data_IF_745124825711
#
_entry.id   IF_745124825711
#
_cell.length_a   1.000
_cell.length_b   1.000
_cell.length_c   1.000
_cell.angle_alpha   90.00
_cell.angle_beta   90.00
_cell.angle_gamma   90.00
#
_symmetry.space_group_name_H-M   'P 1'
#
loop_
_entity.id
_entity.type
_entity.pdbx_description
1 polymer ?
#
# COMPACT_ATOMS: atom_id res chain seq x y z
N UNK A 1 -41.04 2.68 -8.94
CA UNK A 1 -39.83 3.47 -8.93
C UNK A 1 -38.89 2.33 -7.91
N UNK A 2 -37.54 2.45 -8.52
CA UNK A 2 -37.06 1.21 -8.01
C UNK A 2 -35.72 2.42 -7.13
N UNK A 3 -35.82 1.95 -5.61
CA UNK A 3 -34.76 2.93 -5.52
C UNK A 3 -33.67 1.79 -4.84
N UNK A 4 -32.24 1.73 -5.09
CA UNK A 4 -31.65 1.56 -4.85
C UNK A 4 -31.71 0.94 -3.50
N UNK A 5 -31.47 -0.76 -2.73
CA UNK A 5 -31.43 -0.85 -1.63
C UNK A 5 -30.27 -1.60 -1.62
N UNK A 6 -29.30 -1.45 -0.55
CA UNK A 6 -27.74 -2.27 -0.09
C UNK A 6 -28.05 -3.40 -0.22
N UNK A 7 -27.81 -3.89 -1.10
CA UNK A 7 -27.60 -5.87 -1.25
C UNK A 7 -26.26 -6.39 -1.01
N UNK A 8 -26.16 -7.16 0.22
CA UNK A 8 -24.95 -7.92 0.48
C UNK A 8 -24.97 -9.14 -0.44
N UNK A 9 -24.32 -9.17 -1.31
CA UNK A 9 -24.06 -10.52 -1.99
C UNK A 9 -22.58 -11.44 -1.17
N UNK A 10 -22.77 -12.25 -0.62
CA UNK A 10 -21.80 -13.17 -0.17
C UNK A 10 -20.90 -13.73 -1.06
N UNK A 11 -21.04 -14.17 -2.55
CA UNK A 11 -20.14 -14.39 -3.57
C UNK A 11 -19.65 -13.26 -4.46
N UNK A 12 -18.56 -13.16 -4.03
CA UNK A 12 -17.50 -12.10 -4.54
C UNK A 12 -15.80 -12.50 -4.68
N UNK A 13 -16.13 -12.97 -6.41
CA UNK A 13 -14.90 -13.27 -6.91
C UNK A 13 -13.65 -12.91 -6.66
N UNK A 14 -12.20 -12.60 -6.06
CA UNK A 14 -11.50 -11.90 -6.04
C UNK A 14 -11.03 -10.18 -7.68
N UNK A 15 -11.89 -10.92 -8.62
CA UNK A 15 -11.63 -10.31 -9.49
C UNK A 15 -12.96 -9.01 -9.08
N UNK A 16 -14.11 -10.04 -9.12
CA UNK A 16 -15.25 -8.79 -8.21
C UNK A 16 -15.01 -7.95 -7.06
N UNK A 17 -14.20 -8.42 -6.28
CA UNK A 17 -13.98 -7.64 -4.92
C UNK A 17 -13.37 -6.44 -5.21
N UNK A 18 -12.26 -6.47 -6.20
CA UNK A 18 -11.40 -5.67 -6.60
C UNK A 18 -11.97 -4.77 -7.58
N UNK A 19 -13.11 -4.83 -8.53
CA UNK A 19 -13.80 -4.25 -9.54
C UNK A 19 -14.97 -3.13 -8.87
N UNK A 20 -15.33 -4.10 -7.58
CA UNK A 20 -16.02 -3.06 -6.76
C UNK A 20 -15.17 -1.77 -5.97
N UNK A 21 -14.46 -2.36 -4.73
CA UNK A 21 -13.52 -1.30 -3.99
C UNK A 21 -12.68 -0.44 -4.78
N UNK A 22 -12.34 -0.95 -6.09
CA UNK A 22 -11.14 0.07 -6.48
C UNK A 22 -11.94 1.33 -7.12
N UNK A 23 -13.48 1.01 -7.96
CA UNK A 23 -14.10 2.21 -8.46
C UNK A 23 -14.38 3.14 -7.71
N UNK A 24 -14.88 2.35 -5.64
CA UNK A 24 -14.79 3.47 -4.47
C UNK A 24 -14.02 4.37 -4.31
N UNK A 25 -12.59 4.07 -5.16
CA UNK A 25 -11.57 4.66 -4.63
C UNK A 25 -11.80 6.43 -4.73
N UNK A 26 -11.88 7.06 -3.76
CA UNK A 26 -12.01 8.91 -4.19
C UNK A 26 -10.67 9.00 -4.32
N UNK A 27 -10.03 9.05 -5.59
CA UNK A 27 -8.98 10.49 -6.34
C UNK A 27 -8.02 11.05 -5.17
N UNK A 28 -6.98 10.68 -4.44
CA UNK A 28 -6.32 11.39 -3.77
C UNK A 28 -6.22 12.75 -4.10
N UNK A 29 -6.12 14.31 -3.53
CA UNK A 29 -5.71 15.06 -3.81
C UNK A 29 -3.96 15.29 -4.41
N UNK A 30 -3.80 15.56 -5.34
CA UNK A 30 -2.39 15.03 -5.86
C UNK A 30 -2.28 13.53 -6.18
N UNK A 31 -3.28 12.71 -6.95
CA UNK A 31 -2.65 11.52 -7.44
C UNK A 31 -1.66 11.75 -8.35
N UNK A 32 -2.04 12.87 -8.89
CA UNK A 32 -0.60 13.16 -9.98
C UNK A 32 0.92 12.98 -9.76
N UNK A 33 1.16 13.11 -8.37
CA UNK A 33 2.56 12.86 -7.62
C UNK A 33 2.84 11.30 -7.67
N UNK A 34 1.81 10.57 -7.93
CA UNK A 34 2.25 9.53 -8.33
C UNK A 34 2.35 8.39 -9.35
N UNK A 35 1.34 8.94 -10.23
CA UNK A 35 1.20 8.37 -11.64
C UNK A 35 2.32 9.05 -12.23
N UNK A 36 2.72 10.40 -11.99
CA UNK A 36 3.29 10.87 -13.16
C UNK A 36 5.12 10.67 -12.48
N UNK A 37 5.80 9.66 -11.48
CA UNK A 37 6.97 9.81 -11.34
C UNK A 37 7.11 8.03 -10.78
N UNK A 38 6.14 7.10 -10.79
CA UNK A 38 6.57 6.14 -10.45
C UNK A 38 6.51 5.28 -11.76
N UNK A 39 7.46 4.06 -11.63
CA UNK A 39 7.95 3.33 -12.24
C UNK A 39 8.96 3.83 -13.60
N UNK A 40 9.14 5.12 -13.40
CA UNK A 40 10.18 5.99 -13.91
C UNK A 40 11.74 5.75 -13.07
N UNK A 41 12.71 6.51 -14.06
CA UNK A 41 13.72 6.35 -13.79
C UNK A 41 14.22 7.43 -12.00
N UNK A 42 14.62 6.69 -10.78
CA UNK A 42 13.98 6.95 -9.39
C UNK A 42 15.21 8.65 -9.80
N UNK A 43 14.43 9.83 -9.56
CA UNK A 43 15.05 11.16 -9.10
C UNK A 43 15.11 12.15 -8.00
N UNK A 44 15.41 12.56 -7.36
CA UNK A 44 15.21 13.37 -6.35
C UNK A 44 13.89 13.83 -6.31
N UNK A 45 13.31 14.53 -7.15
CA UNK A 45 12.24 14.95 -7.45
C UNK A 45 11.12 14.64 -7.09
N UNK A 46 11.33 13.49 -7.61
CA UNK A 46 9.93 12.34 -8.35
C UNK A 46 9.88 11.23 -7.16
N UNK A 47 11.16 11.18 -6.48
CA UNK A 47 11.27 10.41 -5.08
C UNK A 47 10.57 11.26 -3.82
N UNK A 48 10.84 12.45 -3.95
CA UNK A 48 10.61 13.60 -3.13
C UNK A 48 8.54 13.18 -3.09
N UNK A 49 8.13 13.88 -4.22
CA UNK A 49 6.41 13.97 -4.87
C UNK A 49 5.79 12.36 -4.63
N UNK A 50 6.43 11.27 -4.61
CA UNK A 50 5.90 9.81 -3.82
C UNK A 50 5.30 9.95 -2.53
N UNK A 51 6.36 10.58 -2.05
CA UNK A 51 6.40 10.56 -0.57
C UNK A 51 5.38 11.74 -0.29
N UNK A 52 5.08 12.44 -0.45
CA UNK A 52 4.56 13.58 -0.23
C UNK A 52 2.72 13.28 -0.49
N UNK A 53 3.04 12.29 -1.73
CA UNK A 53 1.48 11.42 -2.10
C UNK A 53 1.27 10.75 -0.89
N UNK A 54 2.31 9.68 -0.56
CA UNK A 54 2.21 8.39 0.30
C UNK A 54 1.97 9.05 1.97
N UNK A 55 2.22 10.43 2.42
CA UNK A 55 2.15 11.24 3.62
C UNK A 55 0.54 12.12 3.72
N UNK A 56 -0.48 12.03 2.08
CA UNK A 56 -1.23 12.41 2.46
C UNK A 56 -1.63 14.39 2.34
N UNK A 57 -0.27 14.64 2.36
CA UNK A 57 0.17 16.13 2.72
C UNK A 57 1.18 16.61 2.99
N UNK A 58 1.15 17.91 3.23
CA UNK A 58 2.53 18.83 3.56
C UNK A 58 3.31 17.95 4.59
N UNK A 59 4.80 17.54 4.03
CA UNK A 59 5.64 16.87 5.56
C UNK A 59 5.85 18.35 6.40
N UNK A 60 5.77 17.90 7.63
CA UNK A 60 6.19 18.43 9.05
C UNK A 60 8.07 18.35 8.62
N UNK A 61 8.67 19.60 8.99
CA UNK A 61 9.55 19.59 9.36
C UNK A 61 10.92 18.72 9.35
N UNK A 62 10.78 17.56 10.26
CA UNK A 62 11.00 16.68 10.78
C UNK A 62 11.06 15.22 9.91
N UNK A 63 9.36 14.81 8.97
CA UNK A 63 9.48 13.85 7.88
C UNK A 63 10.26 14.43 7.25
N UNK A 64 10.11 15.34 6.69
CA UNK A 64 11.35 16.01 4.89
C UNK A 64 12.48 15.75 5.13
N UNK A 65 12.62 16.27 6.47
CA UNK A 65 14.27 15.04 6.33
C UNK A 65 15.04 13.91 6.85
N UNK A 66 13.79 13.07 7.01
CA UNK A 66 13.44 11.81 7.21
C UNK A 66 13.45 11.21 5.75
N UNK A 67 12.70 11.89 4.88
CA UNK A 67 12.54 11.68 3.49
C UNK A 67 14.04 11.56 2.45
N UNK A 68 14.38 12.73 2.68
CA UNK A 68 15.52 14.11 2.10
C UNK A 68 17.09 12.63 2.86
N UNK A 69 17.33 12.54 4.16
CA UNK A 69 18.45 11.40 4.71
C UNK A 69 18.33 10.25 4.45
N UNK A 70 17.42 9.44 4.37
CA UNK A 70 16.96 8.30 4.72
C UNK A 70 16.74 7.59 2.76
N UNK A 71 15.97 8.11 2.08
CA UNK A 71 15.83 7.12 0.70
C UNK A 71 16.12 8.47 -0.21
N UNK A 72 15.88 9.73 -0.29
CA UNK A 72 16.49 10.56 -1.12
C UNK A 72 18.17 10.32 -1.89
N UNK A 73 18.61 10.65 -0.14
CA UNK A 73 20.34 10.18 -0.40
C UNK A 73 20.85 8.91 -0.95
N UNK A 74 19.85 8.28 -0.74
CA UNK A 74 19.78 6.50 -1.27
C UNK A 74 19.45 6.39 -2.93
N UNK A 75 19.15 7.51 -3.55
CA UNK A 75 18.60 7.40 -4.81
C UNK A 75 20.34 6.51 -5.75
N UNK A 76 21.00 6.83 -5.59
CA UNK A 76 22.20 6.48 -6.45
C UNK A 76 22.43 5.22 -6.11
N UNK A 77 22.27 4.62 -4.87
CA UNK A 77 22.75 3.33 -4.67
C UNK A 77 21.44 2.28 -5.49
N UNK A 78 20.39 2.68 -4.97
CA UNK A 78 19.05 2.34 -5.71
C UNK A 78 19.36 1.63 -6.96
N UNK A 79 19.51 3.05 -7.60
CA UNK A 79 19.92 2.74 -9.36
C UNK A 79 20.70 2.09 -9.80
N UNK A 80 21.89 1.56 -8.95
CA UNK A 80 23.08 0.73 -9.01
C UNK A 80 22.56 -0.82 -8.68
N UNK A 81 21.39 -1.04 -8.24
CA UNK A 81 21.06 -2.26 -7.95
C UNK A 81 20.77 -3.33 -8.22
N UNK A 82 21.24 -4.63 -7.98
CA UNK A 82 20.46 -6.01 -8.98
C UNK A 82 19.14 -5.88 -8.21
N UNK A 83 18.43 -5.81 -9.92
CA UNK A 83 16.67 -5.92 -9.63
C UNK A 83 16.52 -7.13 -9.09
N UNK A 84 17.27 -8.58 -8.79
CA UNK A 84 17.04 -9.67 -8.44
C UNK A 84 16.93 -10.08 -6.86
N UNK A 85 17.70 -8.78 -6.33
CA UNK A 85 17.64 -9.25 -4.90
C UNK A 85 16.86 -9.42 -4.06
N UNK A 86 16.68 -10.04 -3.09
CA UNK A 86 15.64 -10.40 -2.27
C UNK A 86 15.50 -9.31 -1.46
N UNK A 87 13.75 -8.90 -1.27
CA UNK A 87 12.91 -7.85 -0.60
C UNK A 87 13.75 -7.80 0.72
N UNK A 88 13.85 -8.74 1.55
CA UNK A 88 14.55 -8.92 3.08
C UNK A 88 15.99 -8.18 2.68
N UNK A 89 16.97 -8.39 1.84
CA UNK A 89 18.02 -7.57 1.42
C UNK A 89 17.97 -5.95 1.27
N UNK A 90 16.93 -5.52 0.42
CA UNK A 90 16.68 -4.85 0.34
C UNK A 90 16.39 -3.84 1.62
N UNK A 91 15.56 -4.71 2.51
CA UNK A 91 14.91 -3.92 3.47
C UNK A 91 16.09 -3.66 4.42
N UNK A 92 16.75 -4.61 4.70
CA UNK A 92 18.07 -4.80 5.12
C UNK A 92 19.02 -3.01 5.54
N UNK A 93 19.81 -3.60 3.78
CA UNK A 93 20.45 -2.48 3.27
C UNK A 93 19.73 -0.86 3.23
N UNK A 94 18.53 -0.69 3.04
CA UNK A 94 18.01 0.51 3.50
C UNK A 94 16.90 0.22 4.74
N UNK A 95 17.70 0.05 5.98
CA UNK A 95 17.00 0.23 6.93
C UNK A 95 16.92 0.92 8.08
N UNK A 96 17.16 2.34 7.52
CA UNK A 96 16.45 3.99 8.05
C UNK A 96 15.08 4.22 7.84
N UNK A 97 14.40 4.85 8.85
CA UNK A 97 13.31 5.56 8.75
C UNK A 97 12.34 4.25 9.42
N UNK A 98 11.59 4.79 9.46
CA UNK A 98 10.25 3.73 9.48
C UNK A 98 9.62 2.52 8.60
N UNK A 99 9.09 1.72 9.39
CA UNK A 99 9.27 0.43 8.52
C UNK A 99 8.24 0.77 6.80
N UNK A 100 7.15 1.30 7.43
CA UNK A 100 6.24 1.46 6.56
C UNK A 100 6.76 2.10 4.99
N UNK A 101 7.00 3.20 5.35
CA UNK A 101 8.39 4.21 4.45
C UNK A 101 9.22 3.29 3.74
N UNK A 102 9.99 2.74 4.55
CA UNK A 102 10.95 1.34 3.76
C UNK A 102 10.34 0.68 2.87
N UNK A 103 8.87 -0.15 3.35
CA UNK A 103 8.44 -0.65 2.44
C UNK A 103 7.79 -0.14 0.96
N UNK A 104 7.58 0.76 1.34
CA UNK A 104 7.08 2.18 0.09
C UNK A 104 8.38 2.57 -0.44
N UNK A 105 9.55 2.49 -0.12
CA UNK A 105 10.55 2.81 -1.01
C UNK A 105 10.86 1.35 -1.52
N UNK A 106 10.71 0.13 -1.23
CA UNK A 106 10.85 -1.07 -2.05
C UNK A 106 9.73 -0.91 -2.79
N UNK A 107 8.47 -0.39 -2.72
CA UNK A 107 7.76 -0.36 -3.90
C UNK A 107 7.92 1.13 -4.78
N UNK A 108 8.93 1.36 -4.57
CA UNK A 108 8.91 3.01 -5.70
C UNK A 108 9.99 1.85 -6.60
N UNK A 109 10.94 1.40 -6.02
CA UNK A 109 12.23 0.52 -6.43
C UNK A 109 11.42 -0.20 -7.55
N UNK A 110 10.70 -1.17 -7.41
CA UNK A 110 9.71 -1.72 -8.15
C UNK A 110 8.49 -2.10 -7.70
N UNK A 111 7.81 -0.75 -8.66
CA UNK A 111 6.09 -1.03 -8.20
C UNK A 111 5.59 -2.05 -8.50
N UNK A 112 5.87 -3.23 -10.30
CA UNK A 112 4.94 -4.41 -10.27
C UNK A 112 5.52 -4.99 -9.81
N UNK A 113 6.32 -5.10 -8.40
CA UNK A 113 6.56 -6.54 -7.77
C UNK A 113 6.40 -6.36 -6.55
N UNK A 114 6.45 -5.53 -6.18
CA UNK A 114 6.17 -4.88 -4.65
C UNK A 114 4.80 -4.08 -4.33
N UNK A 115 3.58 -4.63 -3.77
CA UNK A 115 2.55 -4.11 -3.84
C UNK A 115 2.68 -2.89 -2.36
N UNK A 116 2.20 -2.37 -2.56
CA UNK A 116 1.59 -0.44 -1.32
C UNK A 116 1.20 -1.72 0.00
N UNK A 117 1.93 -1.10 1.18
CA UNK A 117 1.48 -1.47 2.57
C UNK A 117 1.26 -0.33 3.13
N UNK A 118 0.21 -0.64 4.04
CA UNK A 118 0.28 0.51 5.10
C UNK A 118 -0.68 -0.27 6.35
N UNK A 119 -1.70 0.82 7.37
CA UNK A 119 -2.68 0.56 8.14
C UNK A 119 -3.81 0.10 7.29
N UNK A 120 -4.31 0.57 6.14
CA UNK A 120 -6.05 0.45 5.49
C UNK A 120 -5.61 -1.19 4.74
N UNK A 121 -4.58 -1.30 4.04
CA UNK A 121 -4.70 -2.61 3.20
C UNK A 121 -4.00 -3.57 4.01
N UNK A 122 -3.37 -3.35 5.14
CA UNK A 122 -3.44 -4.74 6.43
C UNK A 122 -4.43 -4.82 7.26
N UNK A 123 -5.32 -4.24 7.88
CA UNK A 123 -6.39 -4.05 8.20
C UNK A 123 -7.59 -5.13 6.97
N UNK A 124 -7.29 -4.48 5.60
CA UNK A 124 -8.23 -5.27 4.57
C UNK A 124 -7.78 -6.89 4.30
N UNK A 125 -6.51 -7.10 4.18
CA UNK A 125 -5.42 -8.41 4.67
C UNK A 125 -6.47 -9.49 5.48
N UNK A 126 -5.96 -8.81 6.89
CA UNK A 126 -6.52 -9.48 8.13
C UNK A 126 -8.08 -10.17 8.34
N UNK A 127 -9.17 -8.86 7.02
CA UNK A 127 -10.30 -9.14 7.60
C UNK A 127 -10.75 -10.15 6.00
N UNK A 128 -9.77 -10.00 5.03
CA UNK A 128 -10.05 -11.25 4.24
C UNK A 128 -9.73 -12.80 4.41
N UNK A 129 -8.40 -12.75 5.10
CA UNK A 129 -7.93 -14.13 5.40
C UNK A 129 -8.58 -14.74 6.52
N UNK A 130 -8.28 -13.98 7.71
CA UNK A 130 -9.33 -14.43 9.11
C UNK A 130 -10.46 -14.23 9.35
N UNK A 131 -11.23 -13.29 8.74
CA UNK A 131 -12.24 -12.48 9.14
C UNK A 131 -12.07 -11.28 10.66
N UNK A 132 -10.83 -10.65 10.74
CA UNK A 132 -10.43 -10.12 12.14
C UNK A 132 -10.19 -8.68 11.64
N UNK A 133 -10.69 -7.48 12.18
CA UNK A 133 -10.08 -6.25 12.19
C UNK A 133 -8.73 -6.40 13.30
N UNK A 134 -7.47 -6.80 12.73
CA UNK A 134 -6.45 -6.20 13.43
C UNK A 134 -5.31 -4.91 13.13
N UNK A 135 -5.09 -4.22 13.79
CA UNK A 135 -4.14 -3.17 13.32
C UNK A 135 -2.66 -3.49 13.06
N UNK A 136 -1.73 -2.97 12.20
CA UNK A 136 -0.60 -3.33 11.66
C UNK A 136 0.19 -2.94 13.49
N UNK A 137 1.15 -4.22 13.52
CA UNK A 137 1.88 -4.30 14.66
C UNK A 137 2.71 -2.49 15.12
N UNK A 138 3.04 -1.72 15.84
CA UNK A 138 3.97 -0.76 16.66
C UNK A 138 5.03 -0.88 16.29
N UNK A 139 5.40 -2.25 16.29
CA UNK A 139 7.22 -2.62 16.15
C UNK A 139 7.62 -2.78 14.81
N UNK A 140 8.61 -2.12 13.95
CA UNK A 140 9.07 -2.39 12.87
C UNK A 140 9.67 -3.44 12.42
N UNK A 141 10.04 -4.48 13.06
CA UNK A 141 10.24 -6.04 12.80
C UNK A 141 9.40 -6.57 12.24
N UNK A 142 8.14 -6.56 13.33
CA UNK A 142 6.64 -7.56 13.36
C UNK A 142 5.99 -6.84 11.93
N UNK A 143 6.26 -5.33 11.23
CA UNK A 143 5.57 -4.65 10.51
C UNK A 143 6.77 -5.18 9.32
N UNK A 144 7.69 -5.28 9.06
CA UNK A 144 8.25 -6.18 7.89
C UNK A 144 8.10 -7.65 7.60
N UNK A 145 7.88 -8.51 8.82
CA UNK A 145 7.75 -9.67 8.67
C UNK A 145 6.53 -10.01 8.17
N UNK A 146 5.39 -9.72 8.80
CA UNK A 146 4.33 -9.12 8.16
C UNK A 146 4.01 -9.07 6.86
N UNK A 147 4.75 -8.07 6.36
CA UNK A 147 5.02 -7.43 4.95
C UNK A 147 5.31 -8.85 4.26
N UNK A 148 6.24 -9.65 4.23
CA UNK A 148 7.27 -10.63 3.87
C UNK A 148 6.41 -11.95 3.99
N UNK A 149 6.35 -12.25 4.53
CA UNK A 149 5.78 -13.83 5.15
C UNK A 149 4.37 -13.72 4.79
N UNK A 150 3.54 -13.29 5.32
CA UNK A 150 1.96 -12.67 5.21
C UNK A 150 0.78 -12.02 3.71
N UNK A 151 1.54 -10.97 4.01
CA UNK A 151 1.20 -9.70 3.05
C UNK A 151 1.93 -9.51 1.42
N UNK A 152 3.19 -10.47 0.58
CA UNK A 152 3.05 -10.66 -0.25
C UNK A 152 2.55 -11.72 -0.58
N UNK A 153 2.47 -12.76 -0.18
CA UNK A 153 1.97 -14.07 -0.73
C UNK A 153 -0.12 -13.89 -0.71
N UNK A 154 -0.60 -13.51 0.56
CA UNK A 154 -2.00 -12.80 -0.11
C UNK A 154 -1.99 -12.02 -0.97
N UNK A 155 -1.57 -10.97 -1.63
CA UNK A 155 -1.42 -10.62 -2.48
C UNK A 155 -1.04 -11.06 -4.01
N UNK A 156 -0.30 -11.80 -3.90
CA UNK A 156 0.16 -12.40 -5.29
C UNK A 156 -1.24 -13.45 -5.86
N UNK A 157 -2.08 -13.61 -4.32
CA UNK A 157 -3.23 -14.33 -4.91
C UNK A 157 -4.42 -13.51 -5.62
N UNK A 158 -4.10 -12.15 -5.82
CA UNK A 158 -4.88 -11.38 -7.11
C UNK A 158 -4.47 -11.77 -8.39
N UNK A 159 -5.60 -12.55 -9.28
CA UNK A 159 -5.26 -12.35 -10.67
C UNK A 159 -5.03 -11.16 -11.63
N UNK A 160 -5.41 -9.79 -10.80
CA UNK A 160 -5.38 -8.65 -11.66
C UNK A 160 -3.73 -8.13 -12.03
N UNK A 161 -4.28 -8.01 -13.77
CA UNK A 161 -2.93 -7.64 -14.34
C UNK A 161 -2.76 -6.00 -14.04
N UNK A 162 -3.97 -5.29 -13.39
CA UNK A 162 -3.49 -4.25 -12.84
C UNK A 162 -3.42 -4.23 -11.11
N UNK A 163 -1.80 -4.18 -10.70
CA UNK A 163 -1.81 -4.13 -9.55
C UNK A 163 -2.31 -3.50 -8.86
N UNK A 164 -2.21 -2.00 -9.53
CA UNK A 164 -2.94 -0.69 -8.64
C UNK A 164 -4.36 -0.76 -8.77
N UNK A 165 -4.83 -1.17 -8.95
CA UNK A 165 -6.21 -1.73 -8.89
C UNK A 165 -6.59 -2.12 -7.15
N UNK A 166 -5.68 -2.80 -7.62
CA UNK A 166 -6.07 -4.12 -5.86
C UNK A 166 -5.52 -2.92 -4.86
N UNK A 167 -3.94 -2.46 -5.36
CA UNK A 167 -4.20 -1.42 -4.29
C UNK A 167 -5.05 -0.22 -3.52
N UNK A 168 -5.55 0.08 -4.76
CA UNK A 168 -6.76 0.75 -4.58
C UNK A 168 -7.88 0.13 -3.51
N UNK A 169 -8.20 -1.20 -4.47
CA UNK A 169 -9.22 -1.78 -3.50
C UNK A 169 -9.31 -2.14 -2.18
N UNK A 170 -8.16 -2.57 -2.11
CA UNK A 170 -7.60 -2.78 -0.54
C UNK A 170 -7.82 -1.52 0.71
N UNK A 171 -7.48 -0.79 -0.16
CA UNK A 171 -6.93 0.52 0.66
C UNK A 171 -8.27 1.15 0.80
N UNK A 172 -9.58 0.98 0.09
CA UNK A 172 -10.61 1.39 0.18
C UNK A 172 -11.61 0.71 1.22
N UNK A 173 -11.64 -0.77 0.76
CA UNK A 173 -12.29 -1.81 1.82
C UNK A 173 -12.02 -1.74 3.15
N UNK A 174 -10.33 -1.60 3.57
CA UNK A 174 -9.70 -1.19 5.02
C UNK A 174 -9.93 -0.28 5.56
N UNK A 175 -10.15 1.36 4.65
CA UNK A 175 -10.72 2.08 5.19
C UNK A 175 -12.25 2.24 5.41
N UNK A 176 -13.07 1.80 4.66
CA UNK A 176 -14.96 1.16 5.25
C UNK A 176 -14.74 0.30 6.17
N UNK A 177 -13.49 -0.68 6.55
CA UNK A 177 -13.53 -1.21 7.72
C UNK A 177 -13.34 -0.61 9.11
N UNK A 178 -13.14 0.75 8.65
CA UNK A 178 -13.15 1.61 10.29
C UNK A 178 -14.01 2.52 10.27
N UNK A 179 -15.32 2.75 9.15
CA UNK A 179 -16.14 3.71 9.31
C UNK A 179 -17.06 3.01 9.69
N UNK A 180 -17.80 3.80 10.60
CA UNK A 180 -18.85 3.66 11.09
C UNK A 180 -20.52 2.29 10.37
N UNK A 181 -20.14 2.32 9.03
CA UNK A 181 -20.71 1.55 8.21
C UNK A 181 -20.37 0.41 8.14
N UNK A 182 -19.48 -0.25 8.50
CA UNK A 182 -18.84 -1.62 8.99
C UNK A 182 -19.95 -2.51 9.49
N UNK A 183 -20.55 -1.75 10.29
CA UNK A 183 -21.85 -3.16 11.14
C UNK A 183 -22.52 -3.43 9.93
N UNK A 184 -22.45 -3.01 8.56
CA UNK A 184 -23.33 -3.47 7.54
C UNK A 184 -22.58 -5.21 6.81
N UNK A 185 -21.63 -5.13 7.66
CA UNK A 185 -20.91 -6.78 7.31
C UNK A 185 -21.82 -7.31 8.34
N UNK A 186 -22.26 -8.07 7.75
CA UNK A 186 -23.01 -9.46 8.83
C UNK A 186 -21.87 -10.39 8.56
N UNK A 187 -20.98 -10.54 9.40
CA UNK A 187 -19.99 -11.85 9.63
C UNK A 187 -21.40 -12.54 10.37
N UNK A 188 -21.69 -13.54 9.83
CA UNK A 188 -21.99 -14.75 10.81
C UNK A 188 -21.15 -15.67 11.42
#
# INVERSE_FOLDING_TARGET
MKMPILKINNLSSSEEFVQFWANLYAEAEKEYYYDDNIGKELMPKGVQELYLWKNGGNFSKGKKKTVENNFIAKIEDVNRLDKDILPKDFLNKFSEGGAIWRIFFLHIWQPKRYPIYDQHVHRAMMFLRDGKKEEISTQDPEKIETYLADYLPFYAGFKDDGKRSVDRALWTFGKFLKSPFEKMLDIE
#
